data_IF_531764610534
#
_entry.id   IF_531764610534
#
_cell.length_a   1.000
_cell.length_b   1.000
_cell.length_c   1.000
_cell.angle_alpha   90.00
_cell.angle_beta   90.00
_cell.angle_gamma   90.00
#
_symmetry.space_group_name_H-M   'P 1'
#
loop_
_entity.id
_entity.type
_entity.pdbx_description
1 polymer ?
#
# COMPACT_ATOMS: atom_id res chain seq x y z
N UNK A 1 5.30 -19.04 19.60
CA UNK A 1 4.30 -18.77 18.62
C UNK A 1 4.20 -18.04 17.38
N UNK A 2 4.72 -18.62 16.28
CA UNK A 2 4.70 -17.45 14.72
C UNK A 2 3.50 -16.92 14.46
N UNK A 3 3.58 -15.95 15.49
CA UNK A 3 2.56 -14.58 15.06
C UNK A 3 2.72 -14.26 13.27
N UNK A 4 1.06 -15.19 12.77
CA UNK A 4 1.05 -14.79 11.57
C UNK A 4 0.40 -13.63 11.09
N UNK A 5 0.99 -12.64 9.93
CA UNK A 5 1.07 -11.20 10.36
C UNK A 5 0.12 -11.47 9.79
N UNK A 6 -1.01 -10.32 10.15
CA UNK A 6 -2.33 -10.06 9.87
C UNK A 6 -2.43 -10.04 8.54
N UNK A 7 -3.97 -10.52 7.87
CA UNK A 7 -3.85 -10.95 6.30
C UNK A 7 -4.07 -9.40 6.04
N UNK A 8 -3.21 -9.06 4.84
CA UNK A 8 -3.41 -7.96 3.76
C UNK A 8 -4.73 -8.13 2.89
N UNK A 9 -5.39 -6.67 2.80
CA UNK A 9 -6.21 -6.48 1.73
C UNK A 9 -5.52 -6.36 0.29
N UNK A 10 -6.26 -7.41 -0.41
CA UNK A 10 -6.08 -6.88 -1.93
C UNK A 10 -6.73 -5.77 -2.85
N UNK A 11 -5.83 -5.08 -3.70
CA UNK A 11 -6.45 -4.16 -4.80
C UNK A 11 -7.27 -4.29 -5.31
N UNK A 12 -7.82 -5.46 -5.72
CA UNK A 12 -9.20 -6.38 -6.37
C UNK A 12 -10.06 -7.13 -5.48
N UNK A 13 -11.06 -7.57 -5.66
CA UNK A 13 -12.37 -7.86 -5.31
C UNK A 13 -12.29 -9.72 -5.61
N UNK A 14 -13.02 -10.16 -4.92
CA UNK A 14 -13.64 -11.55 -5.25
C UNK A 14 -14.69 -11.54 -6.49
N UNK A 15 -14.76 -12.28 -7.22
CA UNK A 15 -15.98 -12.05 -8.15
C UNK A 15 -17.40 -11.80 -7.92
N UNK A 16 -17.38 -11.98 -6.45
CA UNK A 16 -18.94 -11.68 -5.98
C UNK A 16 -19.16 -10.30 -5.14
N UNK A 17 -17.94 -9.52 -5.64
CA UNK A 17 -17.69 -8.15 -5.29
C UNK A 17 -16.82 -8.44 -3.64
N UNK A 18 -17.35 -9.02 -2.97
CA UNK A 18 -16.10 -9.18 -1.39
C UNK A 18 -14.94 -8.80 -1.63
N UNK A 19 -14.65 -8.23 -0.54
CA UNK A 19 -13.02 -8.00 -0.12
C UNK A 19 -12.08 -9.34 0.11
N UNK A 20 -11.01 -9.13 -1.02
CA UNK A 20 -10.15 -10.29 -1.03
C UNK A 20 -8.99 -10.15 0.31
N UNK A 21 -8.44 -10.73 0.92
CA UNK A 21 -7.92 -11.09 1.49
C UNK A 21 -6.31 -11.99 1.61
N UNK A 22 -5.04 -12.15 1.57
CA UNK A 22 -4.17 -12.16 1.34
C UNK A 22 -3.39 -12.89 2.62
N UNK A 23 -3.39 -14.03 3.40
CA UNK A 23 -2.97 -14.78 4.37
C UNK A 23 -1.82 -15.19 3.81
N UNK A 24 -0.16 -14.86 4.38
CA UNK A 24 0.98 -14.94 4.20
C UNK A 24 2.32 -14.23 5.02
N UNK A 25 2.86 -15.15 5.25
CA UNK A 25 4.20 -15.06 6.34
C UNK A 25 5.61 -14.39 5.09
N UNK A 26 5.04 -14.44 3.96
CA UNK A 26 5.97 -13.92 3.01
C UNK A 26 5.79 -12.44 2.47
N UNK A 27 6.11 -11.20 2.64
CA UNK A 27 5.54 -10.20 2.46
C UNK A 27 6.27 -9.75 0.80
N UNK A 28 7.00 -10.74 0.65
CA UNK A 28 7.51 -10.83 -1.27
C UNK A 28 7.26 -11.73 -1.69
N UNK A 29 6.18 -12.23 -1.17
CA UNK A 29 4.86 -13.70 -2.13
C UNK A 29 4.83 -13.04 -3.76
N UNK A 30 4.39 -14.03 -4.05
CA UNK A 30 4.20 -13.67 -5.88
C UNK A 30 2.60 -12.82 -5.46
N UNK A 31 1.69 -13.05 -4.99
CA UNK A 31 0.32 -12.26 -4.46
C UNK A 31 0.97 -10.60 -3.96
N UNK A 32 1.74 -10.94 -3.45
CA UNK A 32 1.95 -9.41 -2.65
C UNK A 32 2.91 -8.75 -3.51
N UNK A 33 3.50 -9.33 -4.29
CA UNK A 33 4.19 -8.49 -5.52
C UNK A 33 3.14 -7.98 -6.32
N UNK A 34 2.45 -8.53 -6.86
CA UNK A 34 1.17 -8.61 -7.72
C UNK A 34 0.42 -7.23 -7.08
N UNK A 35 -0.11 -7.93 -6.20
CA UNK A 35 -0.89 -6.60 -5.16
C UNK A 35 -0.11 -5.37 -4.98
N UNK A 36 1.31 -5.30 -4.68
CA UNK A 36 1.79 -3.99 -4.79
C UNK A 36 1.87 -3.18 -6.30
N UNK A 37 2.02 -4.17 -7.22
CA UNK A 37 2.03 -3.76 -8.59
C UNK A 37 0.89 -2.81 -9.44
N UNK A 38 -0.37 -3.75 -8.80
CA UNK A 38 -2.12 -3.08 -8.99
C UNK A 38 -1.97 -1.60 -8.63
N UNK A 39 -1.47 -2.23 -7.03
CA UNK A 39 -1.71 -0.35 -6.49
C UNK A 39 -1.56 0.63 -6.80
N UNK A 40 0.09 0.29 -7.26
CA UNK A 40 1.07 1.67 -8.06
C UNK A 40 0.18 1.89 -9.34
N UNK A 41 -0.36 0.70 -10.37
CA UNK A 41 -0.93 1.08 -11.40
C UNK A 41 -2.52 1.93 -11.17
N UNK A 42 -2.75 1.56 -9.57
CA UNK A 42 -4.40 2.49 -9.31
C UNK A 42 -3.96 4.11 -9.04
N UNK A 43 -2.77 3.97 -8.35
CA UNK A 43 -2.38 5.45 -7.61
C UNK A 43 -2.18 6.36 -9.22
N UNK A 44 -0.94 5.60 -10.11
CA UNK A 44 -1.14 6.41 -11.10
C UNK A 44 -2.40 6.43 -11.70
N UNK A 45 -3.01 5.90 -12.08
CA UNK A 45 -4.58 6.26 -12.77
C UNK A 45 -5.40 6.84 -11.83
N UNK A 46 -5.55 7.41 -10.70
CA UNK A 46 -6.48 8.17 -9.66
C UNK A 46 -5.26 9.91 -9.94
N UNK A 47 -3.95 9.73 -9.32
CA UNK A 47 -3.31 10.39 -10.09
C UNK A 47 -3.98 11.57 -11.62
N UNK A 48 -3.66 10.88 -12.46
CA UNK A 48 -4.19 11.14 -14.32
C UNK A 48 -5.24 11.67 -13.86
N UNK A 49 -6.65 11.34 -12.78
CA UNK A 49 -7.91 11.80 -13.15
C UNK A 49 -7.76 12.51 -12.46
N UNK A 50 -7.06 12.76 -11.70
CA UNK A 50 -7.17 14.04 -10.53
C UNK A 50 -6.60 15.22 -11.22
N UNK A 51 -5.57 15.28 -12.16
CA UNK A 51 -5.18 16.12 -13.42
C UNK A 51 -6.03 16.34 -14.13
N UNK A 52 -6.94 15.48 -14.71
CA UNK A 52 -7.78 15.67 -15.71
C UNK A 52 -9.46 16.40 -15.20
N UNK A 53 -9.38 16.35 -13.83
CA UNK A 53 -10.51 16.83 -13.30
C UNK A 53 -10.15 18.23 -12.73
N UNK A 54 -10.92 19.10 -13.42
CA UNK A 54 -10.61 20.82 -13.04
C UNK A 54 -11.11 20.75 -11.59
N UNK A 55 -10.06 21.55 -10.74
CA UNK A 55 -10.89 22.01 -9.87
C UNK A 55 -11.78 23.32 -9.58
N UNK A 56 -13.24 22.71 -9.58
CA UNK A 56 -14.36 23.70 -9.50
C UNK A 56 -14.74 24.24 -8.19
N UNK A 57 -15.91 25.47 -8.49
CA UNK A 57 -15.43 26.06 -7.45
C UNK A 57 -16.61 25.41 -6.69
N UNK A 58 -18.00 24.54 -6.78
CA UNK A 58 -18.71 24.11 -5.85
C UNK A 58 -19.28 22.94 -7.03
N UNK A 59 -20.18 22.27 -6.01
CA UNK A 59 -20.87 21.00 -7.25
C UNK A 59 -19.73 19.50 -6.83
N UNK A 60 -20.84 18.75 -7.55
CA UNK A 60 -20.42 17.43 -7.49
C UNK A 60 -18.50 16.70 -7.84
N UNK A 61 -18.37 17.87 -8.79
CA UNK A 61 -16.94 17.66 -9.25
C UNK A 61 -16.26 18.09 -8.62
N UNK A 62 -16.52 19.20 -7.67
CA UNK A 62 -15.79 19.75 -6.78
C UNK A 62 -15.33 18.90 -5.39
N UNK A 63 -16.42 18.38 -5.29
CA UNK A 63 -16.62 16.83 -4.14
C UNK A 63 -15.64 15.91 -4.33
N UNK A 64 -15.68 15.54 -5.46
CA UNK A 64 -14.96 14.68 -6.11
C UNK A 64 -13.49 14.75 -6.26
N UNK A 65 -13.32 16.17 -6.84
CA UNK A 65 -11.58 16.61 -6.87
C UNK A 65 -11.29 16.45 -5.40
N UNK A 66 -11.50 17.28 -4.74
CA UNK A 66 -10.92 16.85 -3.04
C UNK A 66 -11.43 15.76 -2.85
N UNK A 67 -12.27 14.90 -2.99
CA UNK A 67 -12.22 13.51 -2.55
C UNK A 67 -11.29 12.41 -2.68
N UNK A 68 -10.67 12.66 -3.92
CA UNK A 68 -9.51 12.17 -5.16
C UNK A 68 -8.10 12.47 -4.75
N UNK A 69 -8.20 14.14 -4.17
CA UNK A 69 -7.10 14.60 -3.44
C UNK A 69 -6.85 13.85 -2.18
N UNK A 70 -7.88 14.10 -1.54
CA UNK A 70 -7.63 13.48 0.14
C UNK A 70 -7.48 11.61 0.05
N UNK A 71 -8.34 11.23 -0.80
CA UNK A 71 -7.56 10.01 -0.97
C UNK A 71 -5.73 9.45 -0.99
N UNK A 72 -5.11 10.00 -2.53
CA UNK A 72 -4.23 9.82 -2.94
C UNK A 72 -3.19 10.95 -1.37
N UNK A 73 -3.37 11.36 -1.04
CA UNK A 73 -2.44 12.17 0.62
C UNK A 73 -2.73 10.97 1.19
N UNK A 74 -3.74 10.23 1.56
CA UNK A 74 -3.61 9.55 2.70
C UNK A 74 -2.92 8.07 2.08
N UNK A 75 -2.85 7.77 1.05
CA UNK A 75 -2.41 6.50 0.83
C UNK A 75 -0.49 6.79 0.42
N UNK A 76 -0.60 7.83 -0.13
CA UNK A 76 0.98 8.63 0.13
C UNK A 76 1.38 8.57 1.57
N UNK A 77 0.59 8.92 2.59
CA UNK A 77 1.16 9.26 4.11
C UNK A 77 1.12 7.62 4.68
N UNK A 78 0.22 6.78 4.17
CA UNK A 78 0.86 5.36 4.64
C UNK A 78 1.79 4.85 4.21
N UNK A 79 2.10 4.87 3.26
CA UNK A 79 3.11 4.27 2.13
C UNK A 79 4.62 4.78 3.43
N UNK A 80 4.60 5.93 3.48
CA UNK A 80 5.70 6.66 4.27
C UNK A 80 5.84 6.34 6.01
N UNK A 81 4.59 5.37 6.16
CA UNK A 81 4.93 5.13 7.15
C UNK A 81 5.98 3.97 7.80
N UNK A 82 6.87 4.77 8.25
CA UNK A 82 7.83 3.01 8.30
C UNK A 82 7.71 2.07 9.73
N UNK A 83 7.77 0.92 8.93
CA UNK A 83 7.44 -0.42 10.01
C UNK A 83 8.29 -0.01 11.29
N UNK A 84 7.56 -0.36 11.90
CA UNK A 84 7.89 -0.54 13.74
C UNK A 84 9.22 -1.18 13.65
N UNK A 85 10.50 -0.08 14.21
CA UNK A 85 11.86 -1.20 14.15
C UNK A 85 11.31 -2.14 15.23
N UNK A 86 12.45 -3.50 14.49
CA UNK A 86 12.20 -4.79 15.16
C UNK A 86 13.07 -4.20 16.26
N UNK A 87 13.22 -5.20 17.33
CA UNK A 87 13.98 -5.03 18.54
C UNK A 87 15.35 -5.84 18.16
N UNK A 88 15.52 -6.33 17.24
CA UNK A 88 16.59 -6.98 16.96
C UNK A 88 17.94 -6.51 16.40
N UNK A 89 18.07 -4.88 16.72
CA UNK A 89 18.91 -4.52 16.03
C UNK A 89 19.72 -4.71 14.85
N UNK A 90 20.44 -5.38 14.22
CA UNK A 90 20.83 -6.50 13.20
C UNK A 90 20.01 -6.01 11.72
N UNK A 91 20.49 -4.93 11.09
CA UNK A 91 19.82 -4.51 9.86
C UNK A 91 21.07 -4.97 8.88
N UNK A 92 20.11 -5.84 7.53
CA UNK A 92 21.16 -6.04 6.23
C UNK A 92 20.30 -5.21 5.44
N UNK A 93 21.12 -4.98 4.44
CA UNK A 93 20.20 -4.75 2.86
C UNK A 93 20.63 -6.39 2.08
N UNK A 94 18.83 -6.24 1.49
CA UNK A 94 18.28 -7.30 0.75
C UNK A 94 18.06 -6.57 -0.48
N UNK A 95 18.42 -6.71 -1.79
CA UNK A 95 17.88 -6.78 -2.52
C UNK A 95 17.49 -4.79 -3.20
N UNK A 96 18.37 -3.97 -2.53
CA UNK A 96 17.73 -2.62 -1.98
C UNK A 96 16.96 -2.25 -1.25
N UNK A 97 16.90 -3.09 0.10
CA UNK A 97 15.60 -3.29 1.08
C UNK A 97 16.54 -2.99 2.15
N UNK A 98 16.20 -2.47 3.62
CA UNK A 98 16.58 -2.58 4.64
C UNK A 98 15.77 -3.68 5.43
N UNK A 99 16.66 -4.51 5.74
CA UNK A 99 15.58 -5.70 6.78
C UNK A 99 16.52 -6.13 7.66
N UNK A 100 15.46 -6.75 8.27
CA UNK A 100 16.22 -7.25 10.00
C UNK A 100 16.52 -8.21 9.77
N UNK A 101 17.69 -8.88 10.28
CA UNK A 101 18.16 -9.95 10.05
C UNK A 101 17.41 -11.16 10.66
N UNK A 102 17.42 -10.81 12.15
CA UNK A 102 16.69 -11.89 12.60
C UNK A 102 15.55 -12.54 12.31
N UNK A 103 14.25 -11.59 12.14
CA UNK A 103 13.11 -11.34 11.88
C UNK A 103 12.61 -11.44 10.36
N UNK A 104 13.27 -10.79 9.27
CA UNK A 104 13.23 -10.20 8.04
C UNK A 104 11.89 -9.07 7.79
N UNK A 105 11.62 -8.75 9.12
CA UNK A 105 10.36 -7.60 8.93
C UNK A 105 11.38 -6.38 8.17
N UNK A 106 11.28 -5.39 7.14
CA UNK A 106 11.47 -4.41 6.86
C UNK A 106 11.66 -3.32 7.27
N UNK A 107 12.52 -2.49 7.69
CA UNK A 107 12.68 -1.22 8.58
C UNK A 107 12.61 -0.20 8.03
N UNK A 108 12.79 -0.25 6.58
CA UNK A 108 12.30 0.37 5.78
C UNK A 108 12.58 0.36 4.09
N UNK A 109 11.86 1.52 3.69
CA UNK A 109 11.59 1.02 2.43
C UNK A 109 12.55 1.48 1.42
#
# INVERSE_FOLDING_TARGET
MFESSPPRLLPWTRPDGAPCYLSTDDPDSHLSVLADSVEGELLAAAETLLNETKAQPAGPGADLHQALEAVLRIAVSRGDRLPEPCDHGETRLCEGRTCCRACRQRIYL
#
